data_IF_020247450059
#
_entry.id   IF_020247450059
#
_cell.length_a   1.000
_cell.length_b   1.000
_cell.length_c   1.000
_cell.angle_alpha   90.00
_cell.angle_beta   90.00
_cell.angle_gamma   90.00
#
_symmetry.space_group_name_H-M   'P 1'
#
loop_
_entity.id
_entity.type
_entity.pdbx_description
1 polymer ?
#
# COMPACT_ATOMS: atom_id res chain seq x y z
N UNK A 1 2.50 14.67 12.27
CA UNK A 1 1.51 14.43 11.88
C UNK A 1 1.81 12.47 11.65
N UNK A 2 0.95 12.12 12.58
CA UNK A 2 1.38 10.33 12.30
C UNK A 2 0.15 10.12 10.82
N UNK A 3 0.62 8.52 10.72
CA UNK A 3 0.47 7.94 9.94
C UNK A 3 -0.65 7.10 9.80
N UNK A 4 -0.89 7.23 11.93
CA UNK A 4 -1.89 6.45 12.28
C UNK A 4 -3.38 6.67 11.81
N UNK A 5 -4.14 5.89 11.88
CA UNK A 5 -5.39 6.19 11.60
C UNK A 5 -6.17 5.37 10.67
N UNK A 6 -7.62 5.23 10.01
CA UNK A 6 -8.06 4.01 9.56
C UNK A 6 -8.21 4.83 8.01
N UNK A 7 -8.18 4.59 7.35
CA UNK A 7 -8.41 5.31 5.69
C UNK A 7 -8.86 4.71 4.48
N UNK A 8 -10.29 5.14 4.15
CA UNK A 8 -11.33 4.46 3.03
C UNK A 8 -10.29 4.58 1.63
N UNK A 9 -10.43 3.96 0.85
CA UNK A 9 -9.61 3.92 -0.33
C UNK A 9 -11.18 4.82 -1.26
N UNK A 10 -10.58 6.13 -1.62
CA UNK A 10 -11.46 6.93 -2.55
C UNK A 10 -11.59 6.49 -4.16
N UNK A 11 -10.49 6.34 -4.87
CA UNK A 11 -9.90 6.49 -5.74
C UNK A 11 -8.67 5.64 -5.94
N UNK A 12 -8.68 4.70 -6.96
CA UNK A 12 -7.33 4.06 -7.76
C UNK A 12 -7.50 4.38 -9.08
N UNK A 13 -6.23 4.08 -9.86
CA UNK A 13 -5.48 4.56 -11.39
C UNK A 13 -4.56 3.19 -11.33
N UNK A 14 -4.67 2.45 -12.62
CA UNK A 14 -4.15 2.07 -13.18
C UNK A 14 -4.05 0.43 -12.41
N UNK A 15 -5.30 0.17 -11.62
CA UNK A 15 -5.29 -1.11 -11.02
C UNK A 15 -5.22 -2.55 -11.59
N UNK A 16 -6.02 -2.40 -12.48
CA UNK A 16 -5.92 -3.08 -13.51
C UNK A 16 -4.66 -3.91 -14.37
N UNK A 17 -3.95 -2.98 -14.97
CA UNK A 17 -2.20 -3.54 -15.52
C UNK A 17 -1.93 -3.35 -14.62
N UNK A 18 -1.81 -3.06 -13.67
CA UNK A 18 -0.79 -3.00 -12.70
C UNK A 18 -0.88 -4.47 -11.99
N UNK A 19 -2.05 -5.11 -11.77
CA UNK A 19 -2.47 -6.33 -10.58
C UNK A 19 -1.94 -7.07 -11.50
N UNK A 20 -2.55 -7.25 -12.99
CA UNK A 20 -2.44 -8.63 -14.14
C UNK A 20 -0.22 -8.16 -14.16
N UNK A 21 -0.06 -7.34 -14.30
CA UNK A 21 1.86 -7.34 -14.44
C UNK A 21 2.01 -7.77 -12.72
N UNK A 22 1.71 -8.17 -12.13
CA UNK A 22 1.80 -8.48 -10.48
C UNK A 22 1.03 -9.99 -10.96
N UNK A 23 0.64 -10.58 -11.78
CA UNK A 23 0.35 -11.69 -11.68
C UNK A 23 -0.52 -12.47 -11.32
N UNK A 24 -1.56 -11.29 -10.59
CA UNK A 24 -2.66 -11.93 -10.11
C UNK A 24 -3.96 -12.46 -10.96
N UNK A 25 -4.80 -12.86 -10.74
CA UNK A 25 -5.63 -13.66 -11.61
C UNK A 25 -6.90 -12.66 -12.16
N UNK A 26 -7.35 -12.51 -13.08
CA UNK A 26 -8.38 -11.85 -13.52
C UNK A 26 -9.88 -11.59 -13.07
N UNK A 27 -9.90 -12.70 -12.26
CA UNK A 27 -11.19 -12.88 -11.31
C UNK A 27 -11.00 -11.95 -10.24
N UNK A 28 -9.87 -12.15 -9.93
CA UNK A 28 -9.60 -11.58 -8.50
C UNK A 28 -9.03 -9.51 -8.49
N UNK A 29 -8.45 -9.42 -9.64
CA UNK A 29 -8.53 -7.54 -10.18
C UNK A 29 -9.66 -6.99 -10.64
N UNK A 30 -10.85 -7.89 -11.14
CA UNK A 30 -12.23 -7.43 -11.08
C UNK A 30 -13.13 -7.57 -10.00
N UNK A 31 -12.70 -8.68 -8.86
CA UNK A 31 -13.18 -7.90 -7.78
C UNK A 31 -12.90 -6.99 -6.86
N UNK A 32 -11.33 -6.50 -7.02
CA UNK A 32 -10.53 -5.89 -6.18
C UNK A 32 -11.07 -4.19 -6.37
N UNK A 33 -11.14 -4.03 -7.98
CA UNK A 33 -11.26 -3.18 -8.71
C UNK A 33 -12.90 -1.91 -8.17
N UNK A 34 -13.76 -3.35 -7.84
CA UNK A 34 -15.20 -1.72 -7.41
C UNK A 34 -15.24 -2.77 -5.92
N UNK A 35 -14.23 -3.35 -5.52
CA UNK A 35 -14.07 -3.08 -3.54
C UNK A 35 -13.47 -1.94 -3.11
N UNK A 36 -14.40 -1.26 -2.19
CA UNK A 36 -13.48 -0.30 -1.37
C UNK A 36 -12.93 -0.63 -0.31
N UNK A 37 -11.27 -0.58 -0.28
CA UNK A 37 -11.01 -1.17 0.62
C UNK A 37 -10.36 -0.40 2.27
N UNK A 38 -10.37 -0.54 3.03
CA UNK A 38 -10.28 -0.08 4.00
C UNK A 38 -8.66 -0.06 4.60
N UNK A 39 -7.95 0.32 4.90
CA UNK A 39 -6.67 0.86 5.50
C UNK A 39 -6.67 0.93 6.92
N UNK A 40 -5.94 0.59 7.61
CA UNK A 40 -6.07 0.75 8.75
C UNK A 40 -4.02 0.82 9.30
N UNK A 41 -3.70 1.79 9.17
CA UNK A 41 -2.41 2.03 9.74
C UNK A 41 -2.10 2.01 11.43
N UNK A 42 -1.21 1.53 11.91
CA UNK A 42 -1.20 2.26 13.80
C UNK A 42 0.67 2.07 13.78
N UNK A 43 0.79 3.44 14.27
CA UNK A 43 1.91 3.82 14.28
C UNK A 43 2.99 4.00 15.41
N UNK A 44 3.96 2.60 15.75
CA UNK A 44 4.44 3.05 17.23
C UNK A 44 6.05 2.84 17.13
N UNK A 45 6.27 4.34 17.47
CA UNK A 45 7.76 4.64 17.07
C UNK A 45 8.04 4.66 15.54
N UNK A 46 9.20 3.89 15.34
CA UNK A 46 9.67 3.35 13.77
C UNK A 46 8.51 2.32 13.49
N UNK A 47 7.84 1.44 13.85
CA UNK A 47 7.52 0.20 13.53
C UNK A 47 6.25 0.73 13.15
N UNK A 48 5.09 -0.06 11.90
CA UNK A 48 4.39 0.18 11.59
C UNK A 48 3.94 -0.80 10.95
N UNK A 49 2.07 -0.99 11.66
CA UNK A 49 1.29 -1.77 10.84
C UNK A 49 0.17 -1.38 10.07
N UNK A 50 0.01 -1.87 9.11
CA UNK A 50 -0.65 -1.72 7.83
C UNK A 50 -1.81 -3.21 7.66
N UNK A 51 -3.28 -2.86 8.17
CA UNK A 51 -4.02 -3.75 7.92
C UNK A 51 -4.95 -3.56 7.04
N UNK A 52 -4.97 -3.68 6.32
CA UNK A 52 -6.21 -3.86 5.07
C UNK A 52 -6.86 -4.40 4.69
N UNK A 53 -8.43 -4.21 4.44
CA UNK A 53 -8.94 -5.02 4.37
C UNK A 53 -9.83 -4.55 3.06
N UNK A 54 -10.39 -5.58 2.24
CA UNK A 54 -10.73 -5.36 0.92
C UNK A 54 -11.53 -6.41 0.84
N UNK A 55 -13.17 -6.73 0.97
CA UNK A 55 -14.40 -7.16 1.03
C UNK A 55 -14.26 -8.21 2.24
N UNK A 56 -13.88 -9.28 1.77
CA UNK A 56 -13.55 -10.60 2.98
C UNK A 56 -11.96 -10.63 3.26
N UNK A 57 -11.50 -10.20 2.19
CA UNK A 57 -10.18 -10.46 2.53
C UNK A 57 -9.61 -9.40 3.67
N UNK A 58 -9.00 -9.87 4.41
CA UNK A 58 -8.03 -9.14 5.46
C UNK A 58 -6.56 -9.13 5.75
N UNK A 59 -5.72 -7.92 5.21
CA UNK A 59 -4.23 -8.94 4.57
C UNK A 59 -3.48 -7.89 5.87
N UNK A 60 -2.65 -8.61 6.63
CA UNK A 60 -2.04 -7.78 7.79
C UNK A 60 -0.41 -7.76 7.16
N UNK A 61 0.36 -6.59 7.00
CA UNK A 61 1.95 -6.14 7.05
C UNK A 61 2.41 -5.33 8.21
N UNK A 62 3.70 -5.62 8.54
CA UNK A 62 4.30 -5.22 9.88
C UNK A 62 5.32 -5.11 9.54
N UNK A 63 5.93 -3.43 9.17
CA UNK A 63 7.23 -3.02 8.90
C UNK A 63 8.11 -1.95 9.93
N UNK A 64 9.47 -1.95 9.86
CA UNK A 64 10.09 -1.04 10.41
C UNK A 64 10.84 -0.47 9.61
N UNK A 65 10.79 1.22 9.99
CA UNK A 65 11.80 2.24 9.06
C UNK A 65 12.95 2.13 9.31
N UNK A 66 13.61 1.94 8.53
CA UNK A 66 15.16 1.75 8.44
C UNK A 66 15.72 0.37 8.42
N UNK A 67 14.51 -0.63 8.60
CA UNK A 67 15.15 -2.10 8.61
C UNK A 67 14.52 -3.26 7.56
N UNK A 68 15.24 -4.14 7.04
CA UNK A 68 14.43 -5.20 6.22
C UNK A 68 13.34 -5.86 7.02
N UNK A 69 11.85 -5.72 6.43
CA UNK A 69 10.80 -6.36 7.03
C UNK A 69 10.69 -7.09 5.37
N UNK A 70 9.50 -8.14 5.90
CA UNK A 70 8.64 -9.33 5.13
C UNK A 70 7.35 -8.27 4.98
N UNK A 71 6.96 -8.01 3.98
CA UNK A 71 5.86 -7.81 3.40
C UNK A 71 5.32 -8.52 2.15
N UNK A 72 3.72 -8.85 2.87
CA UNK A 72 2.98 -9.79 1.87
C UNK A 72 2.06 -8.75 0.94
N UNK A 73 2.41 -9.15 -0.56
CA UNK A 73 1.89 -8.10 -1.21
C UNK A 73 0.88 -8.76 -2.22
N UNK A 74 -0.20 -8.08 -2.76
CA UNK A 74 -1.52 -8.25 -2.72
C UNK A 74 -1.91 -9.25 -3.30
N UNK A 75 -1.25 -9.98 -4.23
CA UNK A 75 -0.92 -11.89 -4.66
C UNK A 75 -0.67 -12.65 -4.24
N UNK A 76 -0.23 -12.20 -2.48
CA UNK A 76 -0.19 -13.41 -1.66
C UNK A 76 1.70 -13.63 -1.54
N UNK A 77 2.26 -13.15 -2.49
CA UNK A 77 3.88 -13.15 -2.76
C UNK A 77 4.39 -12.14 -1.24
N UNK A 78 5.43 -13.05 -0.63
CA UNK A 78 6.05 -12.29 0.27
C UNK A 78 7.43 -11.65 -0.12
N UNK A 79 7.81 -10.62 -0.01
CA UNK A 79 8.81 -9.57 -0.13
C UNK A 79 9.43 -9.04 0.83
N UNK A 80 11.14 -9.38 0.72
CA UNK A 80 11.73 -8.44 1.86
C UNK A 80 11.72 -6.98 1.09
N UNK A 81 11.20 -5.79 1.75
CA UNK A 81 11.50 -4.73 1.41
C UNK A 81 11.88 -3.45 2.80
N UNK A 82 12.79 -2.52 2.47
CA UNK A 82 13.17 -1.29 3.38
C UNK A 82 12.38 -0.08 2.78
N UNK A 83 11.90 -0.01 4.01
CA UNK A 83 11.10 1.70 4.57
C UNK A 83 11.71 2.51 4.52
N UNK A 84 11.65 3.46 4.17
CA UNK A 84 13.05 4.79 4.64
C UNK A 84 11.43 5.94 4.42
N UNK A 85 11.60 6.53 5.19
CA UNK A 85 10.60 7.74 5.67
C UNK A 85 11.45 9.18 5.51
N UNK A 86 10.59 10.09 4.38
CA UNK A 86 11.70 11.08 3.70
C UNK A 86 10.71 12.29 4.39
N UNK A 87 10.90 13.02 5.03
CA UNK A 87 10.66 14.08 5.95
C UNK A 87 9.65 13.65 6.91
N UNK A 88 8.37 13.94 6.92
CA UNK A 88 7.52 13.72 8.15
C UNK A 88 5.87 13.19 7.56
N UNK A 89 5.86 12.82 6.51
CA UNK A 89 4.85 12.71 5.68
C UNK A 89 4.86 11.60 4.55
N UNK A 90 5.91 11.30 4.19
CA UNK A 90 6.27 10.47 2.93
C UNK A 90 7.22 9.64 3.39
N UNK A 91 6.52 7.98 2.82
CA UNK A 91 7.25 6.70 3.15
C UNK A 91 7.44 6.05 1.49
N UNK A 92 9.09 6.18 1.52
CA UNK A 92 9.41 5.59 0.45
C UNK A 92 10.04 4.01 0.57
N UNK A 93 9.39 3.08 -0.28
CA UNK A 93 10.05 1.72 -0.40
C UNK A 93 11.01 0.90 -1.86
N UNK A 94 11.94 0.46 -2.11
CA UNK A 94 11.90 -0.25 -3.41
C UNK A 94 12.50 -1.76 -2.78
N UNK A 95 11.86 -2.13 -4.12
CA UNK A 95 11.63 -3.80 -3.38
C UNK A 95 12.00 -4.30 -5.42
N UNK A 96 12.53 -5.22 -5.70
CA UNK A 96 13.27 -5.57 -6.99
C UNK A 96 13.08 -5.05 -7.87
N UNK A 97 13.37 -3.44 -8.15
CA UNK A 97 13.10 -2.62 -9.05
C UNK A 97 11.72 -1.70 -9.12
N UNK A 98 10.99 -2.08 -8.02
CA UNK A 98 9.23 -1.50 -8.19
C UNK A 98 9.76 -0.46 -6.90
N UNK A 99 9.21 0.89 -6.94
CA UNK A 99 9.19 1.77 -6.61
C UNK A 99 7.91 1.91 -5.59
N UNK A 100 7.82 2.12 -4.18
CA UNK A 100 6.72 2.44 -4.12
C UNK A 100 6.81 3.69 -2.92
N UNK A 101 5.73 4.47 -2.99
CA UNK A 101 5.61 5.82 -2.17
C UNK A 101 4.33 5.74 -1.77
N UNK A 102 4.67 6.56 -0.71
CA UNK A 102 3.10 6.39 0.48
C UNK A 102 3.35 8.02 0.71
N UNK A 103 2.30 8.99 0.67
CA UNK A 103 1.98 10.60 0.84
C UNK A 103 1.09 10.32 1.87
N UNK A 104 1.17 11.20 2.91
CA UNK A 104 0.36 12.11 3.63
C UNK A 104 -0.25 13.21 3.85
N UNK A 105 -1.14 13.48 3.38
CA UNK A 105 -1.46 14.99 2.96
C UNK A 105 -2.38 15.43 3.98
N UNK A 106 -2.99 16.05 5.12
CA UNK A 106 -3.87 16.10 6.10
C UNK A 106 -4.41 14.55 6.49
N UNK A 107 -5.82 14.45 6.17
CA UNK A 107 -6.37 13.22 5.88
C UNK A 107 -6.41 12.39 4.80
N UNK A 108 -5.91 12.78 3.84
CA UNK A 108 -5.44 11.86 2.70
C UNK A 108 -4.30 11.43 2.77
N UNK A 109 -4.43 10.15 2.39
CA UNK A 109 -2.68 9.22 2.06
C UNK A 109 -3.20 8.59 0.42
N UNK A 110 -2.23 9.07 -0.30
CA UNK A 110 -1.79 8.52 -1.62
C UNK A 110 -0.53 8.00 -1.56
N UNK A 111 -0.82 6.22 -2.06
CA UNK A 111 -0.36 5.43 -2.27
C UNK A 111 0.02 5.27 -3.70
N UNK A 112 1.60 5.09 -4.23
CA UNK A 112 1.88 5.32 -5.88
C UNK A 112 2.88 4.00 -6.03
N UNK A 113 2.79 3.41 -6.58
CA UNK A 113 3.23 2.24 -6.32
C UNK A 113 4.04 2.12 -8.49
N UNK A 114 5.50 2.18 -8.91
CA UNK A 114 6.00 1.88 -10.03
C UNK A 114 6.57 0.94 -10.30
N UNK A 115 6.45 0.11 -11.00
CA UNK A 115 6.98 -0.79 -11.79
C UNK A 115 7.42 -1.04 -13.50
N UNK A 116 8.50 0.11 -13.73
CA UNK A 116 8.94 0.04 -15.39
C UNK A 116 7.99 1.06 -16.09
N UNK A 117 7.23 1.05 -16.76
CA UNK A 117 6.80 2.45 -17.18
C UNK A 117 4.66 1.74 -16.61
N UNK A 118 4.82 0.97 -15.49
CA UNK A 118 3.26 0.95 -15.13
C UNK A 118 3.09 1.61 -13.65
N UNK A 119 2.21 2.53 -13.40
CA UNK A 119 2.22 3.34 -12.51
C UNK A 119 0.96 2.93 -11.62
N UNK A 120 0.54 2.21 -10.48
CA UNK A 120 -0.33 2.64 -9.70
C UNK A 120 -0.72 3.05 -9.23
N UNK A 121 -1.80 3.89 -8.96
CA UNK A 121 -1.96 5.20 -7.67
C UNK A 121 -3.43 5.26 -7.51
N UNK A 122 -3.33 5.31 -5.85
CA UNK A 122 -4.68 4.79 -4.78
C UNK A 122 -4.36 5.99 -3.77
N UNK A 123 -5.61 6.65 -3.37
CA UNK A 123 -5.97 7.40 -2.69
C UNK A 123 -6.81 7.53 -1.72
N UNK A 124 -6.52 7.04 -0.87
CA UNK A 124 -7.60 6.95 0.32
C UNK A 124 -7.63 8.64 0.97
N UNK A 125 -8.93 8.41 1.64
CA UNK A 125 -9.26 9.36 2.57
C UNK A 125 -9.49 8.86 4.01
N UNK A 126 -9.10 9.62 5.36
CA UNK A 126 -9.16 9.37 6.70
C UNK A 126 -10.92 9.26 7.22
N UNK A 127 -11.22 8.40 7.74
CA UNK A 127 -12.54 7.97 7.93
C UNK A 127 -12.32 7.78 9.65
#
# INVERSE_FOLDING_TARGET
MSFAGKYELQYQENFEPFMRALGLPEDQIQKGKDLKSISEITQDGKKFTVTVTTGSKVVKNQFTIGEESEIEMLNGEKAKVVVHMEGNNKLVTEVKGMKSVTELNGDTITYSMTMGDLTLKRVSKRI
#
